data_IF_356597886472
#
_entry.id   IF_356597886472
#
_cell.length_a   1.000
_cell.length_b   1.000
_cell.length_c   1.000
_cell.angle_alpha   90.00
_cell.angle_beta   90.00
_cell.angle_gamma   90.00
#
_symmetry.space_group_name_H-M   'P 1'
#
loop_
_entity.id
_entity.type
_entity.pdbx_description
1 polymer ?
#
# COMPACT_ATOMS: atom_id res chain seq x y z
N UNK A 1 40.17 -15.73 16.84
CA UNK A 1 39.08 -16.51 17.02
C UNK A 1 37.96 -16.28 16.11
N UNK A 2 37.17 -17.32 15.58
CA UNK A 2 36.09 -17.54 15.05
C UNK A 2 35.56 -16.05 13.84
N UNK A 3 35.46 -16.60 12.51
CA UNK A 3 35.07 -16.14 11.55
C UNK A 3 33.37 -15.76 11.55
N UNK A 4 32.92 -14.71 11.27
CA UNK A 4 31.74 -14.27 11.31
C UNK A 4 30.80 -15.38 10.10
N UNK A 5 29.43 -15.91 10.29
CA UNK A 5 28.92 -16.65 8.92
C UNK A 5 28.78 -15.70 7.72
N UNK A 6 29.23 -16.28 6.85
CA UNK A 6 28.92 -15.93 5.20
C UNK A 6 27.38 -16.24 5.04
N UNK A 7 26.32 -16.19 5.42
CA UNK A 7 25.00 -16.32 4.86
C UNK A 7 24.21 -15.44 5.11
N UNK A 8 23.82 -13.86 5.52
CA UNK A 8 22.81 -13.10 5.97
C UNK A 8 22.59 -11.75 5.14
N UNK A 9 23.06 -11.91 4.34
CA UNK A 9 23.34 -10.17 3.82
C UNK A 9 22.25 -9.86 2.62
N UNK A 10 22.01 -10.93 2.14
CA UNK A 10 20.80 -10.29 1.13
C UNK A 10 19.56 -10.54 1.87
N UNK A 11 19.08 -11.08 2.50
CA UNK A 11 17.78 -10.74 2.80
C UNK A 11 17.33 -9.25 3.96
N UNK A 12 18.65 -8.83 4.15
CA UNK A 12 18.14 -7.43 4.36
C UNK A 12 17.78 -6.63 3.25
N UNK A 13 18.58 -6.69 2.95
CA UNK A 13 18.90 -5.47 1.11
C UNK A 13 17.59 -4.99 1.03
N UNK A 14 17.01 -6.56 0.46
CA UNK A 14 15.20 -6.64 -0.01
C UNK A 14 14.34 -6.24 0.84
N UNK A 15 14.79 -5.92 2.00
CA UNK A 15 13.54 -5.61 3.42
C UNK A 15 14.08 -3.68 3.73
N UNK A 16 15.12 -3.69 3.78
CA UNK A 16 15.50 -2.75 3.81
C UNK A 16 14.54 -1.50 2.44
N UNK A 17 15.56 -1.70 1.53
CA UNK A 17 14.84 -1.34 -0.26
C UNK A 17 13.29 -1.40 -0.43
N UNK A 18 12.58 -2.43 0.18
CA UNK A 18 10.99 -2.62 0.43
C UNK A 18 10.27 -1.67 1.35
N UNK A 19 11.19 -1.19 2.15
CA UNK A 19 10.48 -0.69 3.65
C UNK A 19 11.11 0.98 3.16
N UNK A 20 11.86 1.42 2.61
CA UNK A 20 12.49 2.78 1.94
C UNK A 20 11.27 2.87 0.63
N UNK A 21 10.89 2.39 -0.53
CA UNK A 21 10.22 2.44 -1.71
C UNK A 21 8.41 2.59 -0.87
N UNK A 22 7.92 1.76 0.30
CA UNK A 22 6.57 2.00 0.85
C UNK A 22 6.59 3.46 1.39
N UNK A 23 7.25 3.42 2.34
CA UNK A 23 7.78 5.21 2.89
C UNK A 23 7.32 5.76 1.89
N UNK A 24 7.75 5.84 0.81
CA UNK A 24 7.90 7.20 0.13
C UNK A 24 6.33 7.30 -0.83
N UNK A 25 5.93 5.76 -1.04
CA UNK A 25 4.72 6.03 -1.36
C UNK A 25 3.78 6.39 -0.67
N UNK A 26 3.50 5.67 0.89
CA UNK A 26 3.25 6.91 2.14
C UNK A 26 2.63 7.62 1.97
N UNK A 27 4.13 8.75 1.60
CA UNK A 27 4.50 10.17 1.46
C UNK A 27 3.60 11.14 0.77
N UNK A 28 3.85 10.10 -0.61
CA UNK A 28 3.40 10.96 -2.14
C UNK A 28 2.21 10.59 -2.44
N UNK A 29 1.51 9.67 -1.67
CA UNK A 29 0.19 9.09 -2.57
C UNK A 29 -1.00 8.66 -1.19
N UNK A 30 -0.58 9.10 0.01
CA UNK A 30 -1.67 8.61 1.21
C UNK A 30 -1.34 9.82 2.28
N UNK A 31 -2.72 9.36 2.72
CA UNK A 31 -2.98 10.62 4.11
C UNK A 31 -3.12 9.75 5.46
N UNK A 32 -2.09 10.24 6.04
CA UNK A 32 -2.28 9.33 7.37
C UNK A 32 -3.19 9.73 8.45
N UNK A 33 -4.33 9.50 8.98
CA UNK A 33 -4.94 9.93 10.30
C UNK A 33 -5.52 8.61 10.75
N UNK A 34 -5.76 8.85 12.08
CA UNK A 34 -6.34 7.84 12.69
C UNK A 34 -7.89 7.44 12.83
N UNK A 35 -8.82 8.52 11.79
CA UNK A 35 -9.65 8.04 11.61
C UNK A 35 -10.55 7.50 10.04
N UNK A 36 -8.69 8.05 9.33
CA UNK A 36 -8.69 7.02 7.98
C UNK A 36 -9.21 5.48 7.86
N UNK A 37 -9.71 5.31 6.96
CA UNK A 37 -9.48 3.56 6.95
C UNK A 37 -9.59 3.75 5.10
N UNK A 38 -8.85 3.12 4.54
CA UNK A 38 -8.91 2.36 2.98
C UNK A 38 -8.62 1.15 2.72
N UNK A 39 -9.37 0.41 1.37
CA UNK A 39 -9.44 -1.11 1.55
C UNK A 39 -7.92 -1.65 1.24
N UNK A 40 -7.57 -2.53 1.47
CA UNK A 40 -6.59 -3.25 1.02
C UNK A 40 -6.41 -3.23 -0.61
N UNK A 41 -7.21 -3.59 -0.78
CA UNK A 41 -7.20 -3.81 -2.41
C UNK A 41 -6.75 -2.19 -3.20
N UNK A 42 -7.31 -1.39 -2.44
CA UNK A 42 -7.15 -0.14 -3.21
C UNK A 42 -5.68 0.79 -2.77
N UNK A 43 -5.24 0.34 -1.68
CA UNK A 43 -3.99 0.76 -1.25
C UNK A 43 -3.08 -0.13 -2.41
N UNK A 44 -3.42 -1.59 -2.30
CA UNK A 44 -2.44 -2.11 -3.59
C UNK A 44 -2.68 -1.77 -4.82
N UNK A 45 -3.54 -1.57 -5.47
CA UNK A 45 -3.64 -1.01 -6.70
C UNK A 45 -2.79 0.10 -6.95
N UNK A 46 -2.94 1.30 -5.63
CA UNK A 46 -2.21 2.09 -5.71
C UNK A 46 -0.77 2.22 -5.81
N UNK A 47 -0.54 1.43 -4.96
CA UNK A 47 1.24 0.77 -4.50
C UNK A 47 1.74 0.34 -5.66
N UNK A 48 1.24 -0.70 -6.44
CA UNK A 48 1.38 -1.39 -7.72
C UNK A 48 1.68 0.13 -8.62
N UNK A 49 1.11 0.75 -9.39
CA UNK A 49 0.88 1.42 -10.20
C UNK A 49 1.97 2.65 -9.77
N UNK A 50 2.79 3.28 -8.26
CA UNK A 50 3.39 4.09 -8.34
C UNK A 50 4.65 3.31 -8.12
N UNK A 51 4.77 2.02 -7.79
CA UNK A 51 5.82 0.97 -7.94
C UNK A 51 6.67 1.05 -9.16
N UNK A 52 5.62 0.18 -10.15
CA UNK A 52 5.76 -0.11 -11.55
C UNK A 52 6.20 1.26 -12.45
N UNK A 53 6.41 2.71 -11.76
CA UNK A 53 6.68 3.82 -12.40
C UNK A 53 7.87 4.31 -11.61
N UNK A 54 8.06 4.09 -10.45
CA UNK A 54 9.58 4.02 -9.44
C UNK A 54 10.07 3.24 -9.81
N UNK A 55 10.01 2.16 -10.44
CA UNK A 55 10.74 1.04 -10.97
C UNK A 55 10.81 -0.35 -9.87
N UNK A 56 10.00 -0.13 -8.56
CA UNK A 56 10.57 -0.99 -7.62
C UNK A 56 9.42 -2.09 -7.73
N UNK A 57 10.05 -2.88 -7.30
CA UNK A 57 9.23 -4.37 -7.34
C UNK A 57 8.05 -4.91 -6.22
N UNK A 58 6.49 -4.58 -6.82
CA UNK A 58 5.33 -4.61 -6.00
C UNK A 58 5.12 -5.70 -5.07
N UNK A 59 5.81 -6.92 -5.68
CA UNK A 59 5.51 -8.27 -4.82
C UNK A 59 3.83 -8.43 -5.07
N UNK A 60 3.53 -9.55 -3.54
CA UNK A 60 2.14 -9.69 -3.78
C UNK A 60 1.50 -8.66 -2.82
N UNK A 61 0.22 -8.92 -2.85
CA UNK A 61 -1.14 -8.19 -1.83
C UNK A 61 -0.56 -8.89 -0.47
N UNK A 62 -0.32 -9.93 -0.09
CA UNK A 62 0.04 -10.51 0.84
C UNK A 62 1.52 -9.85 1.96
N UNK A 63 2.43 -9.72 0.87
CA UNK A 63 3.68 -9.39 1.47
C UNK A 63 3.57 -7.63 1.45
N UNK A 64 2.83 -6.87 0.75
CA UNK A 64 2.28 -5.57 0.87
C UNK A 64 1.79 -5.50 2.49
N UNK A 65 0.70 -6.25 3.01
CA UNK A 65 -0.06 -6.70 4.00
C UNK A 65 0.80 -6.58 5.34
N UNK A 66 1.83 -7.24 4.94
CA UNK A 66 3.01 -7.76 6.32
C UNK A 66 3.86 -6.38 6.01
N UNK A 67 3.84 -5.74 5.01
CA UNK A 67 4.92 -3.93 5.48
C UNK A 67 4.28 -3.42 5.79
N UNK A 68 2.51 -3.05 5.40
CA UNK A 68 1.76 -2.30 6.41
C UNK A 68 1.52 -3.02 7.63
N UNK A 69 1.60 -3.83 8.21
CA UNK A 69 1.51 -4.70 9.64
C UNK A 69 2.81 -4.21 10.41
N UNK A 70 3.94 -4.11 9.42
CA UNK A 70 5.26 -3.81 9.85
C UNK A 70 4.89 -1.91 10.64
N UNK A 71 4.63 -1.92 10.01
CA UNK A 71 4.69 -0.02 10.10
C UNK A 71 3.46 0.04 10.90
N UNK A 72 3.03 -0.62 11.54
CA UNK A 72 1.78 -0.53 13.05
C UNK A 72 0.44 -0.03 12.33
N UNK A 73 0.29 -0.09 10.73
CA UNK A 73 -1.10 0.16 10.21
C UNK A 73 -1.92 -1.07 10.66
N UNK A 74 -3.05 -0.97 11.49
CA UNK A 74 -4.05 -1.86 11.80
C UNK A 74 -4.84 -2.26 10.97
N UNK A 75 -5.30 -3.59 10.83
CA UNK A 75 -6.41 -4.33 10.39
C UNK A 75 -7.48 -4.39 10.61
N UNK A 76 -8.29 -3.87 9.56
CA UNK A 76 -9.91 -3.42 10.11
C UNK A 76 -10.40 -4.19 8.97
N UNK A 77 -11.66 -3.78 9.21
CA UNK A 77 -13.07 -3.97 8.09
C UNK A 77 -13.47 -2.61 7.61
N UNK A 78 -14.20 -2.50 6.17
CA UNK A 78 -14.89 -1.67 5.81
C UNK A 78 -17.15 -2.21 5.97
N UNK A 79 -17.67 -1.52 5.55
CA UNK A 79 -19.02 -1.62 5.86
C UNK A 79 -18.59 -2.54 4.57
N UNK A 80 -19.62 -3.90 4.98
CA UNK A 80 -19.58 -5.17 4.52
C UNK A 80 -19.14 -6.28 4.18
N UNK A 81 -18.15 -6.12 5.30
CA UNK A 81 -17.11 -7.05 5.55
C UNK A 81 -15.74 -7.19 5.23
N UNK A 82 -15.62 -6.24 4.11
CA UNK A 82 -14.45 -6.13 3.33
C UNK A 82 -13.22 -5.81 3.74
N UNK A 83 -11.88 -6.17 4.02
CA UNK A 83 -10.23 -5.96 4.37
C UNK A 83 -10.15 -4.56 4.29
N UNK A 84 -9.34 -4.12 5.01
CA UNK A 84 -9.06 -2.78 5.13
C UNK A 84 -7.58 -2.53 6.18
N UNK A 85 -7.26 -1.40 6.08
CA UNK A 85 -6.05 -0.35 7.19
C UNK A 85 -6.54 0.52 7.63
N UNK A 86 -6.31 0.95 9.13
CA UNK A 86 -7.09 1.62 9.55
C UNK A 86 -5.79 2.37 9.69
N UNK A 87 -5.74 4.31 9.82
CA UNK A 87 -4.67 4.96 9.99
C UNK A 87 -4.06 5.59 8.67
N UNK A 88 -5.21 5.25 7.38
CA UNK A 88 -4.32 5.00 6.50
C UNK A 88 -5.12 5.50 5.08
N UNK A 89 -5.72 6.21 4.20
CA UNK A 89 -5.98 6.47 2.72
C UNK A 89 -5.36 7.02 1.80
N UNK A 90 -6.07 6.68 0.58
CA UNK A 90 -5.13 7.16 -0.41
C UNK A 90 -5.74 8.84 -0.51
N UNK A 91 -4.69 9.36 -1.24
CA UNK A 91 -5.22 10.91 -1.37
C UNK A 91 -6.04 11.11 -2.84
N UNK A 92 -7.19 11.89 -2.71
CA UNK A 92 -7.84 12.17 -3.43
C UNK A 92 -7.09 12.20 -5.05
N UNK A 93 -7.26 11.77 -5.99
CA UNK A 93 -6.80 11.87 -7.49
C UNK A 93 -6.88 13.28 -7.44
N UNK A 94 -6.40 14.12 -7.97
CA UNK A 94 -6.86 15.55 -8.64
C UNK A 94 -7.94 15.15 -10.25
N UNK A 95 -9.00 15.86 -10.24
CA UNK A 95 -9.64 15.41 -10.76
C UNK A 95 -9.42 15.42 -12.72
N UNK A 96 -8.64 14.75 -12.52
CA UNK A 96 -8.21 14.55 -14.01
C UNK A 96 -9.46 13.42 -14.70
N UNK A 97 -10.31 14.14 -15.79
CA UNK A 97 -10.87 14.28 -16.77
C UNK A 97 -11.54 12.61 -16.64
N UNK A 98 -12.22 11.97 -15.40
CA UNK A 98 -13.11 10.92 -15.78
C UNK A 98 -14.31 11.32 -15.62
N UNK A 99 -14.67 12.21 -16.90
CA UNK A 99 -16.35 12.22 -17.02
C UNK A 99 -16.28 11.14 -18.20
N UNK A 100 -16.12 10.41 -17.78
CA UNK A 100 -16.01 8.97 -18.92
C UNK A 100 -16.53 7.60 -18.44
N UNK A 101 -17.38 7.34 -17.69
CA UNK A 101 -17.75 5.82 -16.85
C UNK A 101 -18.84 6.11 -16.12
N UNK A 102 -19.59 6.00 -17.28
CA UNK A 102 -21.41 6.18 -16.55
C UNK A 102 -22.01 6.03 -15.29
N UNK A 103 -22.46 6.90 -14.54
CA UNK A 103 -23.42 6.24 -13.55
C UNK A 103 -25.01 6.01 -14.30
N UNK A 104 -25.42 4.78 -14.55
CA UNK A 104 -26.79 4.70 -14.60
C UNK A 104 -27.17 4.40 -12.97
N UNK A 105 -27.69 5.44 -12.48
CA UNK A 105 -28.58 5.38 -11.22
C UNK A 105 -30.20 5.41 -12.12
N UNK A 106 -30.49 4.20 -11.65
CA UNK A 106 -32.19 4.08 -12.14
C UNK A 106 -32.42 2.94 -12.98
N UNK A 107 -32.97 1.82 -13.22
CA UNK A 107 -33.99 1.16 -13.56
C UNK A 107 -34.93 1.20 -12.61
N UNK A 108 -36.42 1.66 -12.91
CA UNK A 108 -37.83 1.86 -12.29
C UNK A 108 -38.31 0.52 -11.81
#
# INVERSE_FOLDING_TARGET
GLKPPACVVSATEEYFEAEDALGQWIEERCLLAKTHREGVSELFADWRDWAERAGEYVGSVKRFSELMATRKFEKCRLTGGARALAGISLRPKPPSDSYRGGYPYRDD
#
